data_IF_966665205144
#
_entry.id   IF_966665205144
#
_cell.length_a   1.000
_cell.length_b   1.000
_cell.length_c   1.000
_cell.angle_alpha   90.00
_cell.angle_beta   90.00
_cell.angle_gamma   90.00
#
_symmetry.space_group_name_H-M   'P 1'
#
loop_
_entity.id
_entity.type
_entity.pdbx_description
1 polymer ?
#
# COMPACT_ATOMS: atom_id res chain seq x y z
N UNK A 1 -12.02 18.61 -17.63
CA UNK A 1 -11.86 17.22 -17.19
C UNK A 1 -11.09 16.71 -16.20
N UNK A 2 -12.44 17.03 -14.77
CA UNK A 2 -11.82 16.40 -13.22
C UNK A 2 -12.05 15.37 -13.10
N UNK A 3 -11.09 14.31 -13.29
CA UNK A 3 -10.70 13.40 -12.67
C UNK A 3 -11.28 12.17 -11.58
N UNK A 4 -10.83 14.25 -10.60
CA UNK A 4 -11.31 13.64 -9.17
C UNK A 4 -12.42 12.73 -8.99
N UNK A 5 -13.54 12.61 -9.39
CA UNK A 5 -14.69 12.34 -9.17
C UNK A 5 -14.61 10.77 -9.33
N UNK A 6 -13.90 10.22 -10.32
CA UNK A 6 -13.57 8.78 -11.03
C UNK A 6 -12.62 7.89 -10.30
N UNK A 7 -11.58 8.19 -10.18
CA UNK A 7 -10.65 7.68 -9.24
C UNK A 7 -9.90 7.74 -7.87
N UNK A 8 -9.93 7.36 -6.90
CA UNK A 8 -8.97 7.19 -5.77
C UNK A 8 -10.73 7.31 -4.58
N UNK A 9 -11.56 6.63 -4.96
CA UNK A 9 -13.13 6.59 -4.02
C UNK A 9 -13.35 4.98 -3.55
N UNK A 10 -14.33 4.41 -2.72
CA UNK A 10 -14.97 3.34 -3.12
C UNK A 10 -16.18 3.55 -3.75
N UNK A 11 -16.90 4.86 -4.02
CA UNK A 11 -18.48 5.07 -4.29
C UNK A 11 -18.53 4.43 -5.02
N UNK A 12 -19.92 3.42 -4.99
CA UNK A 12 -20.92 2.56 -6.07
C UNK A 12 -20.41 3.28 -7.53
N UNK A 13 -20.46 2.43 -8.81
CA UNK A 13 -20.41 2.92 -10.00
C UNK A 13 -18.88 3.60 -10.35
N UNK A 14 -17.61 3.41 -9.54
CA UNK A 14 -16.95 4.05 -9.55
C UNK A 14 -16.01 2.48 -9.98
N UNK A 15 -14.65 2.59 -10.88
CA UNK A 15 -14.12 1.89 -10.88
C UNK A 15 -13.14 0.61 -9.75
N UNK A 16 -13.42 -0.30 -9.81
CA UNK A 16 -12.77 -1.18 -8.87
C UNK A 16 -11.40 -1.18 -8.77
N UNK A 17 -10.80 -0.43 -8.84
CA UNK A 17 -9.24 -0.27 -7.79
C UNK A 17 -9.12 0.13 -6.13
N UNK A 18 -8.71 -0.83 -5.99
CA UNK A 18 -8.49 -1.01 -4.63
C UNK A 18 -7.41 -1.77 -4.04
N UNK A 19 -6.95 -1.17 -2.71
CA UNK A 19 -5.96 -1.70 -2.28
C UNK A 19 -6.45 -2.06 -0.51
N UNK A 20 -6.37 -3.39 -0.24
CA UNK A 20 -6.47 -3.65 0.86
C UNK A 20 -5.12 -3.70 1.91
N UNK A 21 -5.01 -3.25 2.76
CA UNK A 21 -4.18 -2.69 3.68
C UNK A 21 -4.26 -3.68 5.20
N UNK A 22 -2.98 -4.63 5.10
CA UNK A 22 -2.78 -5.39 6.57
C UNK A 22 -1.89 -4.41 7.40
N UNK A 23 -1.88 -4.41 8.86
CA UNK A 23 -1.06 -3.37 9.56
C UNK A 23 -0.18 -4.78 9.97
N UNK A 24 1.11 -4.53 10.22
CA UNK A 24 2.25 -5.44 10.85
C UNK A 24 3.01 -4.71 11.88
N UNK A 25 2.97 -5.67 12.77
CA UNK A 25 4.07 -4.73 14.21
C UNK A 25 5.31 -5.74 14.07
N UNK A 26 6.65 -4.77 14.10
CA UNK A 26 7.93 -4.86 14.36
C UNK A 26 8.81 -3.84 14.40
N UNK A 27 10.38 -4.56 14.21
CA UNK A 27 10.77 -2.83 13.83
C UNK A 27 10.88 -2.60 12.56
N UNK A 28 11.34 -1.50 12.33
CA UNK A 28 11.10 -0.92 10.91
C UNK A 28 11.99 0.32 10.66
N UNK A 29 12.74 0.57 9.73
CA UNK A 29 12.96 1.64 9.49
C UNK A 29 13.10 2.45 7.93
N UNK A 30 12.12 3.55 8.20
CA UNK A 30 11.92 4.03 7.09
C UNK A 30 13.03 5.32 6.48
N UNK A 31 12.84 5.49 5.15
CA UNK A 31 14.17 6.13 4.18
C UNK A 31 13.01 7.26 3.87
N UNK A 32 13.62 8.26 3.78
CA UNK A 32 12.93 9.79 3.05
C UNK A 32 13.65 10.29 1.72
N UNK A 33 13.21 10.97 0.71
CA UNK A 33 14.11 11.17 -0.49
C UNK A 33 15.20 12.17 0.47
N UNK A 34 15.09 12.80 1.09
CA UNK A 34 16.46 13.45 1.79
C UNK A 34 17.31 12.85 2.55
N UNK A 35 17.53 11.21 2.85
CA UNK A 35 18.01 10.49 3.57
C UNK A 35 17.58 10.37 4.83
N UNK A 36 16.57 11.06 5.31
CA UNK A 36 16.48 10.96 6.92
C UNK A 36 15.66 9.20 7.22
N UNK A 37 15.97 9.37 8.27
CA UNK A 37 15.78 7.90 9.09
C UNK A 37 14.68 8.14 9.74
N UNK A 38 13.94 6.78 9.62
CA UNK A 38 12.64 7.48 10.91
C UNK A 38 12.31 6.00 11.39
N UNK A 39 12.71 5.22 12.75
CA UNK A 39 12.34 3.84 13.22
C UNK A 39 10.81 3.90 13.56
N UNK A 40 9.94 2.61 13.54
CA UNK A 40 8.73 2.34 13.32
C UNK A 40 8.41 1.17 14.19
N UNK A 41 7.46 0.91 14.66
CA UNK A 41 6.94 -0.22 15.34
C UNK A 41 5.78 -0.88 14.47
N UNK A 42 5.38 -0.06 13.20
CA UNK A 42 3.83 -0.66 12.29
C UNK A 42 4.24 0.16 11.04
N UNK A 43 4.11 -1.24 10.26
CA UNK A 43 4.27 -0.99 9.15
C UNK A 43 2.73 -1.68 8.06
N UNK A 44 2.27 -1.12 7.02
CA UNK A 44 1.12 -1.13 6.46
C UNK A 44 1.97 -2.25 5.00
N UNK A 45 1.22 -3.12 4.79
CA UNK A 45 1.43 -3.91 3.91
C UNK A 45 0.30 -4.12 2.94
N UNK A 46 0.09 -3.76 1.37
CA UNK A 46 -1.05 -4.35 0.81
C UNK A 46 -1.13 -5.84 0.25
N UNK A 47 -1.79 -6.01 1.07
CA UNK A 47 -2.73 -7.56 1.57
C UNK A 47 -2.83 -7.94 -0.08
N UNK A 48 -3.74 -7.34 -0.08
CA UNK A 48 -4.15 -7.47 -1.36
C UNK A 48 -4.56 -6.03 -2.41
N UNK A 49 -4.69 -6.44 -3.77
CA UNK A 49 -4.46 -4.92 -4.35
C UNK A 49 -5.65 -5.73 -5.83
N UNK A 50 -6.57 -5.16 -6.01
CA UNK A 50 -7.57 -5.36 -6.84
C UNK A 50 -7.44 -4.07 -8.16
N UNK A 51 -7.36 -4.34 -9.22
CA UNK A 51 -6.97 -3.61 -10.31
C UNK A 51 -8.42 -4.00 -11.47
N UNK A 52 -9.45 -2.85 -11.83
CA UNK A 52 -10.53 -2.81 -12.64
C UNK A 52 -11.36 -4.15 -12.52
N UNK A 53 -11.35 -4.36 -11.09
CA UNK A 53 -12.36 -5.52 -10.45
C UNK A 53 -11.52 -7.00 -10.60
N UNK A 54 -10.08 -6.65 -11.09
CA UNK A 54 -9.59 -8.14 -11.44
C UNK A 54 -8.26 -8.16 -9.85
N UNK A 55 -7.92 -9.34 -9.12
CA UNK A 55 -6.90 -9.51 -8.09
C UNK A 55 -5.66 -9.71 -9.10
N UNK A 56 -4.95 -8.38 -8.99
CA UNK A 56 -3.23 -8.85 -9.47
C UNK A 56 -2.51 -9.10 -8.62
N UNK A 57 -1.62 -10.34 -9.26
CA UNK A 57 -0.50 -10.92 -8.99
C UNK A 57 0.72 -10.09 -8.39
N UNK A 58 1.09 -10.36 -7.02
CA UNK A 58 2.24 -9.33 -6.36
C UNK A 58 1.68 -8.11 -5.15
N UNK A 59 0.46 -8.43 -5.40
CA UNK A 59 -0.28 -7.10 -4.46
C UNK A 59 0.09 -7.81 -2.98
N UNK A 60 0.88 -6.67 -2.07
CA UNK A 60 1.44 -7.57 -0.94
C UNK A 60 2.48 -8.10 -0.54
N UNK A 61 3.27 -8.84 -1.69
CA UNK A 61 4.40 -9.70 -1.80
C UNK A 61 5.62 -9.40 -1.21
N UNK A 62 5.72 -9.23 -0.18
CA UNK A 62 7.34 -9.72 0.61
C UNK A 62 8.06 -9.55 0.53
N UNK A 63 8.74 -8.31 -0.54
CA UNK A 63 10.19 -8.09 -1.35
C UNK A 63 10.02 -6.51 -0.74
N UNK A 64 9.37 -6.07 0.26
CA UNK A 64 10.04 -4.75 1.14
C UNK A 64 10.53 -5.52 2.74
N UNK A 65 10.94 -6.54 2.81
CA UNK A 65 11.65 -7.02 4.27
C UNK A 65 13.54 -6.69 4.01
N UNK A 66 13.48 -4.94 4.40
CA UNK A 66 14.70 -4.91 5.40
C UNK A 66 14.49 -4.75 6.62
N UNK A 67 14.89 -6.67 6.82
CA UNK A 67 14.56 -6.59 8.56
C UNK A 67 16.18 -5.55 9.10
N UNK A 68 15.91 -4.79 10.18
CA UNK A 68 16.73 -4.58 11.14
C UNK A 68 17.97 -5.45 11.44
N UNK A 69 18.97 -5.39 11.01
CA UNK A 69 19.71 -6.19 12.46
C UNK A 69 20.27 -6.36 13.38
#
# INVERSE_FOLDING_TARGET
MQRADEIGTLRVGTIADVAVLEEREGDFVFHDSSGTQRAARELLVAAVTIRRGEIVPGGGGLRMRHLAD
#
